data_IF_506736280462
#
_entry.id   IF_506736280462
#
_cell.length_a   1.000
_cell.length_b   1.000
_cell.length_c   1.000
_cell.angle_alpha   90.00
_cell.angle_beta   90.00
_cell.angle_gamma   90.00
#
_symmetry.space_group_name_H-M   'P 1'
#
loop_
_entity.id
_entity.type
_entity.pdbx_description
1 polymer ?
#
# COMPACT_ATOMS: atom_id res chain seq x y z
N UNK A 1 16.94 9.42 26.30
CA UNK A 1 17.30 9.60 25.49
C UNK A 1 15.92 8.89 24.49
N UNK A 2 14.83 9.46 24.26
CA UNK A 2 13.60 8.91 23.93
C UNK A 2 13.67 8.50 22.27
N UNK A 3 14.28 6.86 22.11
CA UNK A 3 13.94 6.85 21.10
C UNK A 3 12.70 7.38 20.13
N UNK A 4 12.94 7.83 19.37
CA UNK A 4 11.94 9.25 18.48
C UNK A 4 10.44 8.07 17.47
N UNK A 5 9.69 8.43 17.88
CA UNK A 5 8.67 7.67 16.99
C UNK A 5 8.95 8.40 15.76
N UNK A 6 9.14 7.24 14.79
CA UNK A 6 9.22 7.37 13.18
C UNK A 6 8.03 7.42 12.60
N UNK A 7 7.48 8.39 11.82
CA UNK A 7 6.53 7.98 11.28
C UNK A 7 6.83 7.28 9.83
N UNK A 8 6.48 6.20 9.34
CA UNK A 8 6.61 5.52 8.05
C UNK A 8 6.00 6.48 7.04
N UNK A 9 6.32 6.54 6.17
CA UNK A 9 6.09 7.47 4.64
C UNK A 9 4.37 7.30 4.33
N UNK A 10 3.79 8.88 4.44
CA UNK A 10 2.47 8.53 3.85
C UNK A 10 2.36 8.51 2.61
N UNK A 11 1.30 8.05 1.82
CA UNK A 11 1.05 8.54 0.33
C UNK A 11 0.26 9.61 0.15
N UNK A 12 0.85 10.17 -0.75
CA UNK A 12 0.95 11.51 -1.48
C UNK A 12 0.60 11.44 -3.07
N UNK A 13 -0.06 11.86 -3.78
CA UNK A 13 -0.13 12.54 -5.40
C UNK A 13 -0.27 10.97 -6.13
N UNK A 14 -1.54 9.88 -5.12
CA UNK A 14 -2.09 8.66 -5.61
C UNK A 14 -2.82 8.50 -6.90
N UNK A 15 -2.03 8.13 -8.02
CA UNK A 15 -2.60 8.23 -9.27
C UNK A 15 -3.00 6.71 -9.69
N UNK A 16 -3.81 6.35 -10.10
CA UNK A 16 -4.57 4.93 -10.99
C UNK A 16 -4.43 5.18 -12.19
N UNK A 17 -3.70 4.46 -13.15
CA UNK A 17 -3.89 4.57 -14.84
C UNK A 17 -3.92 3.51 -15.19
N UNK A 18 -5.11 3.22 -16.11
CA UNK A 18 -5.41 2.01 -17.36
C UNK A 18 -4.53 2.00 -18.19
N UNK A 19 -3.37 0.86 -18.31
CA UNK A 19 -2.75 1.16 -19.07
C UNK A 19 -3.35 0.22 -20.21
N UNK A 20 -4.20 -0.12 -21.22
CA UNK A 20 -4.50 -0.32 -21.94
C UNK A 20 -4.15 -0.45 -24.16
N UNK A 21 -3.99 0.79 -23.64
CA UNK A 21 -3.42 1.29 -25.13
C UNK A 21 -1.88 2.02 -24.92
N UNK A 22 -1.57 2.06 -25.89
CA UNK A 22 0.16 2.60 -26.62
C UNK A 22 -0.02 4.00 -26.12
N UNK A 23 -1.49 5.09 -26.30
CA UNK A 23 -1.08 6.02 -25.75
C UNK A 23 -1.19 6.60 -23.84
N UNK A 24 -1.46 5.47 -23.45
CA UNK A 24 -1.36 5.66 -21.90
C UNK A 24 0.05 5.44 -21.34
N UNK A 25 0.96 4.64 -22.23
CA UNK A 25 2.17 4.91 -21.89
C UNK A 25 2.91 6.53 -22.04
N UNK A 26 2.98 7.11 -23.15
CA UNK A 26 2.45 8.90 -22.98
C UNK A 26 1.51 9.20 -21.95
N UNK A 27 0.85 9.21 -20.87
CA UNK A 27 0.07 9.52 -20.18
C UNK A 27 0.86 9.45 -18.53
N UNK A 28 1.36 8.21 -18.44
CA UNK A 28 2.32 7.59 -17.51
C UNK A 28 3.19 8.11 -17.64
N UNK A 29 4.54 8.74 -18.29
CA UNK A 29 5.52 9.14 -18.56
C UNK A 29 5.25 10.44 -18.09
N UNK A 30 4.18 11.36 -18.57
CA UNK A 30 3.92 12.47 -18.08
C UNK A 30 3.62 12.68 -16.94
N UNK A 31 2.66 11.84 -16.03
CA UNK A 31 2.57 11.81 -15.01
C UNK A 31 3.32 11.91 -14.12
N UNK A 32 4.57 10.71 -14.07
CA UNK A 32 5.39 10.88 -12.84
C UNK A 32 6.98 11.65 -13.31
N UNK A 33 6.48 12.63 -14.34
CA UNK A 33 7.57 13.41 -14.73
C UNK A 33 7.20 14.50 -13.93
N UNK A 34 5.58 14.61 -13.92
CA UNK A 34 5.28 16.10 -12.93
C UNK A 34 4.81 15.63 -11.60
N UNK A 35 5.47 14.29 -11.15
CA UNK A 35 5.40 13.83 -10.05
C UNK A 35 7.26 14.03 -9.61
N UNK A 36 7.96 13.84 -10.05
CA UNK A 36 9.45 14.22 -9.93
C UNK A 36 9.96 15.37 -9.91
N UNK A 37 9.42 16.48 -10.70
CA UNK A 37 9.57 18.22 -10.44
C UNK A 37 9.07 18.24 -9.16
N UNK A 38 7.70 18.03 -8.92
CA UNK A 38 6.86 18.17 -7.60
C UNK A 38 7.67 17.72 -6.09
N UNK A 39 8.43 16.86 -6.50
CA UNK A 39 9.41 16.06 -5.48
C UNK A 39 10.66 16.63 -5.71
N UNK A 40 11.38 17.46 -6.35
CA UNK A 40 12.45 18.51 -6.84
C UNK A 40 13.37 16.73 -7.11
N UNK A 41 13.08 16.12 -7.66
CA UNK A 41 14.38 15.23 -7.90
C UNK A 41 14.95 15.86 -8.78
N UNK A 42 16.61 15.53 -9.47
CA UNK A 42 17.63 15.97 -9.89
C UNK A 42 16.63 15.63 -11.81
N UNK A 43 17.04 16.55 -12.28
CA UNK A 43 16.46 16.17 -13.70
C UNK A 43 17.08 15.30 -14.38
N UNK A 44 18.48 14.45 -14.05
CA UNK A 44 18.73 12.79 -14.14
C UNK A 44 18.29 11.80 -14.01
N UNK A 45 18.41 11.82 -12.27
CA UNK A 45 16.96 11.30 -11.66
C UNK A 45 15.53 11.28 -12.19
N UNK A 46 14.84 12.42 -12.02
CA UNK A 46 13.99 12.18 -13.27
C UNK A 46 13.33 11.59 -14.79
N UNK A 47 15.08 11.76 -15.17
CA UNK A 47 14.52 10.72 -16.92
C UNK A 47 15.16 9.07 -15.86
N UNK A 48 15.94 9.08 -15.74
CA UNK A 48 15.54 7.58 -15.47
C UNK A 48 14.53 6.81 -14.60
N UNK A 49 13.64 7.31 -13.68
CA UNK A 49 12.28 7.31 -13.74
C UNK A 49 11.38 7.31 -14.73
N UNK A 50 11.01 8.35 -15.61
CA UNK A 50 10.59 8.21 -16.63
C UNK A 50 10.91 7.25 -17.97
N UNK A 51 12.10 6.46 -18.10
CA UNK A 51 12.49 5.52 -18.73
C UNK A 51 11.93 4.14 -18.39
N UNK A 52 12.05 3.97 -16.77
CA UNK A 52 11.43 2.77 -16.25
C UNK A 52 9.83 3.10 -16.50
N UNK A 53 9.34 4.25 -15.67
CA UNK A 53 7.74 4.25 -16.20
C UNK A 53 7.40 3.74 -18.09
N UNK A 54 8.30 4.26 -18.47
CA UNK A 54 7.62 3.97 -20.13
C UNK A 54 8.11 2.53 -20.23
N UNK A 55 8.86 1.81 -19.50
CA UNK A 55 9.42 -0.02 -19.97
C UNK A 55 7.98 -0.61 -19.10
N UNK A 56 7.79 -0.09 -17.68
CA UNK A 56 6.66 -0.75 -17.17
C UNK A 56 5.31 -0.53 -17.88
N UNK A 57 4.72 0.11 -18.24
CA UNK A 57 3.31 0.40 -18.95
C UNK A 57 3.60 0.11 -20.58
N UNK A 58 4.96 -0.18 -20.83
CA UNK A 58 4.89 -0.64 -22.30
C UNK A 58 4.90 -1.87 -22.02
N UNK A 59 5.24 -2.82 -21.71
CA UNK A 59 5.01 -3.96 -20.73
C UNK A 59 3.76 -4.80 -20.06
N UNK A 60 2.85 -3.65 -19.51
CA UNK A 60 1.63 -3.64 -19.72
C UNK A 60 0.73 -3.73 -21.00
N UNK A 61 1.00 -2.85 -21.51
CA UNK A 61 0.30 -2.42 -23.11
C UNK A 61 0.42 -3.75 -24.17
N UNK A 62 1.61 -4.65 -23.51
CA UNK A 62 1.98 -5.23 -24.88
C UNK A 62 1.86 -6.88 -24.09
N UNK A 63 1.59 -7.20 -23.04
CA UNK A 63 1.60 -8.21 -22.13
C UNK A 63 0.37 -8.61 -21.63
N UNK A 64 -0.10 -7.88 -20.87
CA UNK A 64 -1.25 -7.82 -19.67
C UNK A 64 -2.80 -8.27 -21.08
N UNK A 65 -3.67 -8.82 -20.29
CA UNK A 65 -5.10 -8.94 -21.27
C UNK A 65 -5.83 -7.37 -20.45
N UNK A 66 -5.53 -7.33 -18.96
CA UNK A 66 -5.97 -5.95 -18.33
C UNK A 66 -4.65 -5.31 -17.20
N UNK A 67 -4.37 -3.90 -17.41
CA UNK A 67 -3.40 -3.73 -16.46
C UNK A 67 -3.85 -2.15 -15.88
N UNK A 68 -3.23 -2.05 -14.85
CA UNK A 68 -3.18 -0.67 -13.93
C UNK A 68 -1.75 -0.38 -13.32
N UNK A 69 -1.49 0.63 -13.49
CA UNK A 69 -0.23 1.57 -13.10
C UNK A 69 -0.32 2.37 -11.58
N UNK A 70 -0.34 2.16 -11.13
CA UNK A 70 -0.17 2.69 -9.66
C UNK A 70 0.79 3.79 -9.44
N UNK A 71 1.15 5.15 -9.58
CA UNK A 71 2.09 6.32 -9.14
C UNK A 71 2.15 7.12 -8.08
N UNK A 72 2.63 7.22 -6.91
CA UNK A 72 2.03 8.23 -5.77
C UNK A 72 3.61 7.97 -5.56
N UNK A 73 3.86 9.62 -4.72
CA UNK A 73 4.71 9.55 -3.65
C UNK A 73 4.82 9.65 -2.32
N UNK A 74 5.73 8.73 -1.28
CA UNK A 74 6.02 8.43 0.00
C UNK A 74 6.69 9.70 0.33
N UNK A 75 5.93 10.09 1.54
CA UNK A 75 6.49 11.11 1.70
C UNK A 75 7.32 10.95 3.48
N UNK A 76 8.31 11.54 3.90
CA UNK A 76 8.01 11.98 5.37
C UNK A 76 8.59 12.98 5.93
N UNK A 77 9.25 13.34 6.95
CA UNK A 77 9.22 14.86 7.13
C UNK A 77 10.99 15.46 6.26
N UNK A 78 11.69 13.94 5.93
CA UNK A 78 12.95 14.73 5.50
C UNK A 78 13.17 13.80 3.99
N UNK A 79 12.26 12.77 3.81
CA UNK A 79 12.52 11.79 2.67
C UNK A 79 11.54 12.19 1.64
N UNK A 80 11.51 11.66 0.30
CA UNK A 80 10.51 11.82 -0.56
C UNK A 80 10.97 10.68 -1.99
N UNK A 81 9.99 9.67 -2.01
CA UNK A 81 10.62 9.16 -2.87
C UNK A 81 9.17 8.50 -3.44
N UNK A 82 9.21 8.39 -5.33
CA UNK A 82 8.35 8.08 -5.93
C UNK A 82 8.30 6.35 -6.27
N UNK A 83 6.94 5.48 -6.01
CA UNK A 83 7.02 4.17 -6.08
C UNK A 83 6.16 4.54 -7.25
N UNK A 84 5.99 3.32 -8.05
CA UNK A 84 5.69 2.80 -9.04
C UNK A 84 4.73 1.52 -9.05
N UNK A 85 4.06 1.16 -9.23
CA UNK A 85 3.31 -0.19 -9.41
C UNK A 85 2.51 -0.95 -11.13
N UNK A 86 2.76 -1.78 -11.08
CA UNK A 86 1.89 -2.55 -12.44
C UNK A 86 1.37 -3.63 -11.75
N UNK A 87 0.20 -3.89 -11.83
CA UNK A 87 -0.82 -4.82 -11.93
C UNK A 87 -1.63 -5.38 -12.71
N UNK A 88 -1.24 -6.59 -12.89
CA UNK A 88 -2.11 -7.13 -14.57
C UNK A 88 -2.71 -8.47 -14.35
N UNK A 89 -3.89 -8.81 -14.97
CA UNK A 89 -4.36 -10.27 -14.98
C UNK A 89 -3.62 -10.45 -16.53
N UNK A 90 -2.69 -10.71 -16.74
CA UNK A 90 -2.26 -11.04 -17.92
C UNK A 90 -1.68 -13.08 -17.65
N UNK A 91 -1.15 -13.82 -18.26
CA UNK A 91 -1.00 -14.92 -18.11
C UNK A 91 0.29 -15.35 -16.81
N UNK A 92 0.89 -14.14 -16.89
CA UNK A 92 2.12 -14.32 -15.99
C UNK A 92 3.59 -14.65 -16.91
N UNK A 93 4.97 -14.11 -16.13
CA UNK A 93 5.61 -14.51 -16.35
C UNK A 93 6.33 -15.72 -15.66
N UNK A 94 6.63 -16.67 -17.26
CA UNK A 94 6.78 -18.49 -15.95
C UNK A 94 8.24 -18.36 -15.69
N UNK A 95 9.24 -17.59 -16.35
CA UNK A 95 10.34 -17.12 -15.40
C UNK A 95 10.75 -15.92 -15.31
N UNK A 96 10.90 -15.31 -13.77
CA UNK A 96 10.97 -14.04 -13.68
C UNK A 96 12.24 -13.61 -13.71
N UNK A 97 13.07 -14.73 -13.00
CA UNK A 97 14.58 -14.23 -13.41
C UNK A 97 14.96 -14.37 -14.26
N UNK A 98 14.92 -15.14 -15.69
CA UNK A 98 15.29 -14.78 -16.97
C UNK A 98 14.40 -13.69 -17.38
N UNK A 99 13.73 -13.45 -17.09
CA UNK A 99 12.91 -12.34 -17.78
C UNK A 99 13.35 -10.57 -17.24
N UNK A 100 14.43 -10.60 -15.98
CA UNK A 100 15.68 -9.95 -15.40
C UNK A 100 16.57 -9.86 -16.50
N UNK A 101 16.86 -10.40 -17.15
CA UNK A 101 18.18 -10.82 -18.00
C UNK A 101 18.45 -9.75 -19.17
N UNK A 102 18.96 -9.19 -19.76
CA UNK A 102 19.22 -8.70 -21.16
C UNK A 102 19.14 -9.47 -22.08
N UNK A 103 18.44 -9.43 -23.02
CA UNK A 103 18.02 -9.96 -24.37
C UNK A 103 16.84 -11.14 -24.49
N UNK A 104 16.28 -11.59 -23.28
CA UNK A 104 15.48 -12.09 -23.28
C UNK A 104 14.02 -11.48 -23.42
N UNK A 105 13.28 -11.52 -24.86
CA UNK A 105 11.95 -10.74 -24.93
C UNK A 105 11.15 -11.81 -26.16
N UNK A 106 10.33 -12.07 -25.23
CA UNK A 106 9.07 -12.98 -25.94
C UNK A 106 8.33 -12.41 -27.16
N UNK A 107 8.68 -11.25 -27.31
CA UNK A 107 7.64 -10.51 -28.55
C UNK A 107 8.35 -9.12 -28.96
N UNK A 108 9.69 -9.74 -29.45
CA UNK A 108 10.79 -9.65 -30.32
C UNK A 108 11.03 -7.90 -29.64
N UNK A 109 11.03 -7.54 -28.99
CA UNK A 109 12.37 -6.06 -28.38
C UNK A 109 13.46 -6.88 -28.15
N UNK A 110 14.14 -5.76 -27.58
CA UNK A 110 15.49 -6.41 -27.54
C UNK A 110 15.73 -6.76 -26.02
N UNK A 111 14.66 -6.98 -25.28
CA UNK A 111 14.82 -8.21 -24.27
C UNK A 111 15.40 -7.44 -22.58
N UNK A 112 15.89 -6.20 -23.07
CA UNK A 112 16.00 -5.09 -22.02
C UNK A 112 15.01 -4.42 -20.77
N UNK A 113 13.72 -4.13 -21.17
CA UNK A 113 12.45 -3.95 -20.46
C UNK A 113 13.08 -4.07 -19.00
N UNK A 114 12.36 -5.34 -18.37
CA UNK A 114 12.49 -5.17 -16.90
C UNK A 114 13.84 -5.13 -16.25
N UNK A 115 14.93 -5.55 -16.78
CA UNK A 115 16.16 -5.52 -16.45
C UNK A 115 16.97 -3.93 -16.45
N UNK A 116 16.00 -3.05 -17.39
CA UNK A 116 16.63 -1.32 -16.87
C UNK A 116 15.45 -1.10 -15.96
N UNK A 117 14.32 -2.35 -15.89
CA UNK A 117 13.65 -1.10 -14.63
C UNK A 117 14.70 -1.34 -13.38
N UNK A 118 14.75 -2.71 -13.29
CA UNK A 118 15.53 -3.20 -11.93
C UNK A 118 16.97 -2.67 -11.84
N UNK A 119 17.68 -2.17 -13.06
CA UNK A 119 19.26 -1.26 -12.79
C UNK A 119 18.89 -0.08 -12.24
N UNK A 120 17.53 1.11 -13.00
CA UNK A 120 16.87 1.89 -12.21
C UNK A 120 16.70 2.15 -11.01
N UNK A 121 15.73 1.42 -10.57
CA UNK A 121 15.18 1.39 -9.16
C UNK A 121 15.87 1.12 -7.96
N UNK A 122 15.76 1.79 -6.99
CA UNK A 122 16.30 1.48 -5.79
C UNK A 122 16.02 0.59 -5.08
N UNK A 123 14.49 -0.38 -5.22
CA UNK A 123 14.23 -1.18 -4.59
C UNK A 123 13.07 -1.65 -6.12
N UNK A 124 13.19 -3.10 -6.50
CA UNK A 124 12.34 -3.54 -7.10
C UNK A 124 11.75 -4.76 -6.90
N UNK A 125 10.71 -5.02 -6.86
CA UNK A 125 10.10 -6.32 -6.59
C UNK A 125 9.25 -7.20 -7.67
N UNK A 126 8.93 -8.25 -8.05
CA UNK A 126 8.27 -9.12 -8.93
C UNK A 126 8.05 -10.45 -8.45
N UNK A 127 6.03 -10.26 -8.38
CA UNK A 127 5.44 -11.45 -8.46
C UNK A 127 4.91 -11.65 -9.36
N UNK A 128 4.82 -12.77 -9.98
CA UNK A 128 3.84 -13.27 -11.21
C UNK A 128 3.27 -14.31 -11.13
N UNK A 129 2.07 -15.01 -11.08
CA UNK A 129 1.35 -15.96 -11.03
C UNK A 129 0.61 -16.11 -12.54
N UNK A 130 0.36 -17.36 -12.62
CA UNK A 130 -0.73 -17.47 -14.16
C UNK A 130 -2.16 -16.54 -14.22
N UNK A 131 -2.33 -16.02 -13.06
CA UNK A 131 -3.50 -14.81 -12.68
C UNK A 131 -2.78 -13.53 -12.81
N UNK A 132 -1.90 -13.30 -13.51
CA UNK A 132 -0.74 -11.98 -13.60
C UNK A 132 0.25 -11.77 -12.99
N UNK A 133 0.79 -10.65 -13.12
CA UNK A 133 1.60 -9.81 -12.99
C UNK A 133 1.93 -8.92 -11.58
N UNK A 134 2.48 -8.76 -10.71
CA UNK A 134 2.47 -7.03 -9.90
C UNK A 134 3.93 -6.77 -9.68
N UNK A 135 4.70 -5.95 -10.27
CA UNK A 135 5.60 -5.13 -10.36
C UNK A 135 6.26 -4.15 -9.51
N UNK A 136 6.39 -3.39 -8.66
CA UNK A 136 6.70 -2.75 -7.67
C UNK A 136 8.25 -2.44 -7.77
N UNK A 137 8.01 -0.57 -8.38
CA UNK A 137 9.75 -0.01 -8.21
C UNK A 137 9.47 1.63 -6.98
N UNK A 138 10.46 1.53 -6.74
CA UNK A 138 11.06 2.47 -5.96
C UNK A 138 11.62 3.52 -6.45
N UNK A 139 11.80 5.22 -6.52
CA UNK A 139 13.21 5.78 -6.82
C UNK A 139 13.02 6.66 -5.63
N UNK A 140 14.37 6.79 -5.07
CA UNK A 140 14.63 8.15 -4.31
C UNK A 140 15.10 9.17 -5.44
N UNK A 141 15.24 10.46 -4.76
CA UNK A 141 15.52 11.71 -5.31
C UNK A 141 17.25 11.48 -5.43
N UNK A 142 17.87 10.75 -4.36
CA UNK A 142 19.77 10.38 -4.60
C UNK A 142 19.69 8.76 -4.25
N UNK A 143 20.16 7.86 -5.52
CA UNK A 143 20.67 6.98 -5.26
C UNK A 143 21.49 6.02 -4.04
N UNK A 144 22.21 6.81 -3.28
CA UNK A 144 22.77 6.83 -2.53
C UNK A 144 21.68 6.81 -0.83
N UNK A 145 20.48 6.93 -1.17
CA UNK A 145 19.75 6.95 0.17
C UNK A 145 19.34 5.52 0.22
N UNK A 146 19.17 4.73 1.40
CA UNK A 146 18.98 3.74 1.84
C UNK A 146 17.27 3.93 1.91
N UNK A 147 16.93 3.14 0.83
CA UNK A 147 15.27 2.60 1.01
C UNK A 147 14.62 2.56 2.35
N UNK A 148 13.27 3.23 2.76
CA UNK A 148 12.94 2.77 4.02
C UNK A 148 12.68 1.40 4.17
N UNK A 149 13.36 0.12 4.20
CA UNK A 149 12.89 -1.20 4.76
C UNK A 149 11.35 -1.69 4.67
N UNK A 150 10.73 -2.19 3.62
CA UNK A 150 9.44 -2.70 3.74
C UNK A 150 8.47 -3.23 4.88
N UNK A 151 8.67 -2.90 5.72
CA UNK A 151 7.96 -3.67 7.02
C UNK A 151 6.83 -2.92 6.86
N UNK A 152 6.18 -2.26 6.61
CA UNK A 152 4.73 -1.79 6.51
C UNK A 152 4.31 -0.86 5.58
N UNK A 153 3.32 -1.39 4.58
CA UNK A 153 2.56 -0.38 3.78
C UNK A 153 0.93 0.06 3.42
N UNK A 154 0.85 0.51 3.02
CA UNK A 154 -0.87 0.96 2.43
C UNK A 154 -0.67 0.95 1.15
N UNK A 155 -2.04 0.65 0.77
CA UNK A 155 -2.26 0.89 -0.43
C UNK A 155 -3.46 1.68 -0.74
N UNK A 156 -4.07 2.23 -1.65
CA UNK A 156 -5.51 3.06 -1.25
C UNK A 156 -5.51 3.00 -2.76
N UNK A 157 -6.96 2.92 -3.47
CA UNK A 157 -7.23 3.24 -4.64
C UNK A 157 -8.92 4.04 -4.43
N UNK A 158 -9.09 4.89 -5.21
CA UNK A 158 -10.38 5.85 -5.26
C UNK A 158 -11.21 4.48 -6.48
N UNK A 159 -12.96 4.86 -5.55
CA UNK A 159 -14.10 4.47 -6.67
C UNK A 159 -13.94 4.59 -8.23
N UNK A 160 -14.39 4.09 -8.99
CA UNK A 160 -14.19 4.65 -10.52
C UNK A 160 -14.83 5.23 -10.51
N UNK A 161 -14.10 6.65 -11.39
CA UNK A 161 -14.53 7.82 -11.19
C UNK A 161 -14.23 9.10 -10.20
N UNK A 162 -13.62 8.80 -9.11
CA UNK A 162 -13.32 9.83 -8.28
C UNK A 162 -11.86 9.62 -8.12
N UNK A 163 -11.31 10.71 -8.34
CA UNK A 163 -9.99 11.32 -8.29
C UNK A 163 -9.21 11.03 -6.77
N UNK A 164 -9.90 11.25 -5.98
CA UNK A 164 -9.52 11.03 -4.28
C UNK A 164 -10.21 9.83 -3.89
N UNK A 165 -9.92 9.19 -3.26
CA UNK A 165 -10.10 7.73 -2.46
C UNK A 165 -10.82 8.30 -0.73
N UNK A 166 -11.52 8.32 -0.73
CA UNK A 166 -12.35 8.21 0.96
C UNK A 166 -11.75 7.61 2.39
N UNK A 167 -10.96 6.08 1.50
CA UNK A 167 -10.24 5.54 2.52
C UNK A 167 -8.59 6.11 2.57
N UNK A 168 -7.91 6.00 4.05
CA UNK A 168 -6.96 6.25 4.44
C UNK A 168 -5.75 5.75 5.42
N UNK A 169 -5.05 5.66 5.44
CA UNK A 169 -3.88 4.47 6.42
C UNK A 169 -2.85 5.45 7.18
N UNK A 170 -2.20 5.53 7.87
CA UNK A 170 -1.42 5.92 8.40
C UNK A 170 -0.28 4.65 9.33
N UNK A 171 0.77 4.93 9.70
CA UNK A 171 1.85 3.96 9.97
C UNK A 171 2.51 4.78 11.06
N UNK A 172 3.21 4.18 12.19
CA UNK A 172 3.85 4.67 12.75
C UNK A 172 4.73 3.59 13.14
N UNK A 173 6.35 3.75 14.09
CA UNK A 173 7.71 2.84 14.26
C UNK A 173 7.88 3.15 15.24
N UNK A 174 8.00 2.55 16.57
CA UNK A 174 9.06 2.87 17.74
C UNK A 174 10.31 1.56 18.10
N UNK A 175 11.12 1.50 17.47
CA UNK A 175 11.66 0.35 17.50
C UNK A 175 11.70 -0.87 16.55
N UNK A 176 11.24 -1.76 17.15
CA UNK A 176 10.48 -2.83 16.28
C UNK A 176 9.30 -3.32 16.00
N UNK A 177 8.31 -1.56 17.25
CA UNK A 177 6.89 -1.93 16.99
C UNK A 177 6.26 -1.04 15.49
N UNK A 178 5.08 -1.31 15.67
CA UNK A 178 4.65 -0.81 14.53
C UNK A 178 2.82 -0.75 14.88
N UNK A 179 2.77 0.86 14.93
CA UNK A 179 1.02 1.29 15.27
C UNK A 179 0.74 1.25 13.51
N UNK A 180 -0.30 0.29 13.47
CA UNK A 180 -0.88 1.16 12.21
C UNK A 180 -2.54 1.59 12.38
N UNK A 181 -2.93 2.29 11.44
CA UNK A 181 -4.11 2.50 11.56
C UNK A 181 -4.75 2.55 9.75
N UNK A 182 -6.37 2.14 9.51
CA UNK A 182 -6.65 2.15 8.88
C UNK A 182 -7.92 2.76 8.78
N UNK A 183 -8.82 3.31 7.84
CA UNK A 183 -9.94 4.03 7.88
C UNK A 183 -10.37 4.47 6.53
N UNK A 184 -11.65 4.28 6.76
CA UNK A 184 -12.49 3.95 5.59
C UNK A 184 -13.72 5.22 5.73
N UNK A 185 -13.71 5.93 4.85
CA UNK A 185 -14.42 7.58 5.39
C UNK A 185 -15.85 7.34 5.08
N UNK A 186 -16.88 7.92 5.29
CA UNK A 186 -18.26 7.00 4.86
C UNK A 186 -18.41 7.98 3.73
N UNK A 187 -19.10 7.31 2.83
CA UNK A 187 -19.03 7.48 1.29
C UNK A 187 -17.97 7.50 0.18
N UNK A 188 -17.71 8.44 -0.92
CA UNK A 188 -16.40 8.04 -1.63
C UNK A 188 -16.29 9.86 -1.77
N UNK A 189 -15.18 10.19 -2.45
CA UNK A 189 -14.41 11.04 -2.75
C UNK A 189 -14.45 11.96 -1.68
N UNK A 190 -14.16 13.36 -1.98
CA UNK A 190 -13.78 14.28 -1.16
C UNK A 190 -14.18 14.43 0.37
N UNK A 191 -15.36 13.98 0.61
CA UNK A 191 -16.09 14.83 1.48
C UNK A 191 -15.54 13.28 2.31
N UNK A 192 -15.63 11.85 2.05
CA UNK A 192 -15.03 10.53 2.90
C UNK A 192 -13.66 10.98 2.47
N UNK A 193 -13.06 11.36 1.97
CA UNK A 193 -11.75 11.36 2.05
C UNK A 193 -11.16 12.77 3.49
N UNK A 194 -12.01 14.11 3.29
CA UNK A 194 -11.46 14.71 4.66
C UNK A 194 -12.10 14.10 6.03
N UNK A 195 -12.88 12.95 6.17
CA UNK A 195 -13.47 12.20 7.12
C UNK A 195 -11.85 11.20 7.79
N UNK A 196 -11.37 10.64 6.91
CA UNK A 196 -10.29 9.87 6.78
C UNK A 196 -9.08 10.86 6.72
N UNK A 197 -8.61 11.81 6.54
CA UNK A 197 -7.70 12.70 6.84
C UNK A 197 -7.66 13.06 8.24
N UNK A 198 -8.97 13.34 8.56
CA UNK A 198 -8.97 14.26 10.20
C UNK A 198 -8.78 13.24 10.88
N UNK A 199 -8.84 11.19 10.65
CA UNK A 199 -8.28 10.74 11.18
C UNK A 199 -6.78 10.60 11.25
N UNK A 200 -5.93 10.54 9.76
CA UNK A 200 -4.56 10.65 9.63
C UNK A 200 -3.88 11.78 10.00
N UNK A 201 -4.59 12.86 10.79
CA UNK A 201 -3.83 13.72 11.42
C UNK A 201 -3.97 13.79 12.42
N UNK A 202 -4.76 13.31 13.04
CA UNK A 202 -5.24 12.83 14.91
C UNK A 202 -4.24 11.52 15.03
N UNK A 203 -3.90 10.62 14.20
CA UNK A 203 -3.44 9.54 14.61
C UNK A 203 -1.62 9.67 14.93
N UNK A 204 -1.14 10.55 13.61
CA UNK A 204 0.32 11.31 13.61
C UNK A 204 0.58 12.15 14.62
N UNK A 205 -0.15 13.44 14.66
CA UNK A 205 -0.27 13.96 15.95
C UNK A 205 0.10 13.76 17.48
N UNK A 206 -0.48 12.32 17.32
CA UNK A 206 -1.03 12.04 19.31
C UNK A 206 -0.12 10.62 19.40
N UNK A 207 0.01 11.02 20.72
CA UNK A 207 1.28 10.51 21.43
C UNK A 207 1.18 8.95 21.33
N UNK A 208 1.87 7.90 21.34
CA UNK A 208 2.22 6.54 21.13
C UNK A 208 0.89 6.03 22.30
N UNK A 209 -0.17 5.24 21.96
CA UNK A 209 -1.01 4.55 23.26
C UNK A 209 -1.81 3.26 22.57
N UNK A 210 -2.09 2.65 22.92
CA UNK A 210 -2.79 1.32 23.17
C UNK A 210 -3.67 1.59 22.10
N UNK A 211 -4.24 0.78 21.11
CA UNK A 211 -5.20 1.06 20.52
C UNK A 211 -6.71 1.36 20.59
N UNK A 212 -7.01 1.23 21.48
CA UNK A 212 -8.59 1.73 21.91
C UNK A 212 -8.36 2.72 22.37
N UNK A 213 -7.32 3.35 23.35
CA UNK A 213 -7.09 5.17 23.32
C UNK A 213 -6.85 5.78 22.52
N UNK A 214 -6.24 5.46 21.17
CA UNK A 214 -5.85 5.55 19.81
C UNK A 214 -7.35 6.23 19.08
N UNK A 215 -8.17 4.99 18.99
CA UNK A 215 -9.59 5.10 18.56
C UNK A 215 -10.82 5.74 18.99
N UNK A 216 -10.22 6.02 20.47
CA UNK A 216 -10.99 7.26 21.11
C UNK A 216 -10.68 8.27 20.57
N UNK A 217 -9.87 8.66 20.33
CA UNK A 217 -8.65 10.16 19.91
C UNK A 217 -9.30 9.79 18.63
N UNK A 218 -9.01 9.08 17.75
CA UNK A 218 -9.73 9.21 15.94
C UNK A 218 -11.11 9.30 15.84
N UNK A 219 -11.78 8.63 17.13
CA UNK A 219 -13.29 9.10 16.92
C UNK A 219 -13.88 10.35 17.31
N UNK A 220 -13.11 11.44 18.35
CA UNK A 220 -13.42 12.61 18.35
C UNK A 220 -13.17 13.76 17.57
N UNK A 221 -11.62 13.08 16.88
CA UNK A 221 -11.20 14.46 15.81
C UNK A 221 -11.71 14.21 14.30
N UNK A 222 -12.76 12.66 13.81
CA UNK A 222 -13.87 12.50 13.27
C UNK A 222 -15.27 13.28 13.00
N UNK A 223 -15.23 14.36 14.81
CA UNK A 223 -16.99 14.81 15.10
C UNK A 223 -16.90 16.05 14.02
N UNK A 224 -18.47 15.80 13.43
CA UNK A 224 -18.60 17.13 12.15
C UNK A 224 -18.30 16.96 10.89
N UNK A 225 -17.46 15.39 10.90
CA UNK A 225 -16.84 15.25 9.58
C UNK A 225 -18.12 14.34 9.00
N UNK A 226 -18.38 13.40 7.76
CA UNK A 226 -18.72 12.09 7.40
C UNK A 226 -18.82 10.95 8.22
N UNK A 227 -17.46 10.93 9.14
CA UNK A 227 -17.17 9.77 10.19
C UNK A 227 -16.79 8.99 9.55
N UNK A 228 -16.74 7.14 9.85
CA UNK A 228 -16.00 6.01 9.06
C UNK A 228 -15.70 4.92 9.72
N UNK A 229 -15.81 4.44 9.41
CA UNK A 229 -15.03 2.77 9.93
C UNK A 229 -13.19 3.35 10.30
N UNK A 230 -12.73 2.36 11.27
CA UNK A 230 -11.30 2.95 11.82
C UNK A 230 -11.06 1.39 12.46
N UNK A 231 -9.62 1.75 12.01
CA UNK A 231 -9.10 0.14 13.24
C UNK A 231 -7.65 0.44 13.36
N UNK A 232 -7.38 0.23 14.37
CA UNK A 232 -6.19 0.25 14.90
C UNK A 232 -5.26 -0.75 15.00
N UNK A 233 -4.46 -1.39 14.71
CA UNK A 233 -3.39 -2.30 15.23
C UNK A 233 -2.13 -2.13 15.77
N UNK A 234 -1.96 -2.76 17.05
CA UNK A 234 -0.38 -2.59 17.30
C UNK A 234 0.63 -3.65 17.57
N UNK A 235 1.62 -3.86 16.59
CA UNK A 235 2.46 -5.03 16.66
C UNK A 235 3.55 -4.76 17.15
N UNK A 236 3.64 -6.17 18.40
CA UNK A 236 5.05 -6.39 19.16
C UNK A 236 5.66 -7.34 18.86
N UNK A 237 6.69 -6.98 18.07
CA UNK A 237 7.39 -8.78 17.27
C UNK A 237 7.64 -9.30 18.69
N UNK A 238 8.39 -8.37 19.69
CA UNK A 238 9.24 -9.43 20.77
C UNK A 238 8.29 -9.39 21.91
N UNK A 239 7.26 -9.09 22.13
CA UNK A 239 6.53 -9.55 22.77
C UNK A 239 5.57 -10.63 22.08
N UNK A 240 5.59 -10.78 20.48
CA UNK A 240 4.94 -11.85 20.01
C UNK A 240 3.03 -11.43 19.94
N UNK A 241 2.95 -10.64 19.81
CA UNK A 241 1.59 -10.35 20.22
C UNK A 241 1.06 -8.83 19.44
N UNK A 242 -0.13 -9.04 19.27
CA UNK A 242 -0.90 -8.10 18.28
C UNK A 242 -1.91 -7.51 18.93
N UNK A 243 -2.07 -6.15 19.55
CA UNK A 243 -2.85 -5.53 20.03
C UNK A 243 -4.48 -4.66 18.83
N UNK A 244 -5.82 -5.03 19.11
CA UNK A 244 -6.18 -4.53 18.13
C UNK A 244 -7.49 -3.66 18.29
N UNK A 245 -8.05 -2.59 17.75
CA UNK A 245 -9.15 -2.15 18.15
C UNK A 245 -9.96 -1.48 16.59
N UNK A 246 -11.02 -1.47 16.86
CA UNK A 246 -11.94 -1.49 15.54
C UNK A 246 -13.28 -0.89 15.75
N UNK A 247 -13.45 -0.07 14.70
CA UNK A 247 -14.71 0.65 14.99
C UNK A 247 -15.24 0.37 13.33
N UNK A 248 -16.63 -0.03 13.14
CA UNK A 248 -17.03 -0.49 11.50
C UNK A 248 -16.24 -1.80 11.44
N UNK A 249 -16.58 -1.55 9.86
CA UNK A 249 -16.26 -2.83 9.10
C UNK A 249 -15.02 -2.86 8.66
N UNK A 250 -14.01 -2.08 9.19
CA UNK A 250 -12.93 -2.96 8.84
C UNK A 250 -12.26 -4.00 9.29
N UNK A 251 -11.67 -4.53 8.01
CA UNK A 251 -11.56 -5.82 8.25
C UNK A 251 -10.10 -6.24 8.66
N UNK A 252 -9.37 -7.00 9.47
CA UNK A 252 -7.90 -7.60 9.69
C UNK A 252 -7.83 -8.95 9.69
N UNK A 253 -6.47 -9.38 9.46
CA UNK A 253 -6.05 -10.97 10.04
C UNK A 253 -4.60 -10.87 10.48
N UNK A 254 -4.47 -11.86 10.64
CA UNK A 254 -3.11 -12.34 11.05
C UNK A 254 -3.08 -13.32 10.57
N UNK A 255 -2.24 -13.54 9.59
CA UNK A 255 -1.72 -14.58 8.79
C UNK A 255 -0.85 -15.56 8.88
N UNK A 256 -0.34 -16.38 9.05
CA UNK A 256 0.60 -17.80 9.42
C UNK A 256 0.68 -18.51 8.70
N UNK A 257 0.66 -19.86 9.19
CA UNK A 257 -0.13 -21.18 8.77
C UNK A 257 -1.98 -21.10 8.34
N UNK A 258 -2.42 -19.99 9.42
CA UNK A 258 -3.67 -19.75 9.12
C UNK A 258 -4.03 -18.22 9.01
N UNK A 259 -5.28 -17.93 8.49
CA UNK A 259 -6.04 -16.87 8.86
C UNK A 259 -6.64 -16.65 9.82
N UNK A 260 -5.73 -15.49 11.00
CA UNK A 260 -6.97 -15.68 11.90
C UNK A 260 -7.32 -13.95 11.67
N UNK A 261 -9.09 -13.78 11.52
CA UNK A 261 -9.80 -13.04 11.87
C UNK A 261 -9.51 -11.70 12.98
N UNK A 262 -9.35 -10.38 12.79
CA UNK A 262 -9.54 -9.34 13.77
C UNK A 262 -10.98 -9.36 14.57
N UNK A 263 -11.18 -8.66 15.70
CA UNK A 263 -12.86 -8.24 15.97
C UNK A 263 -12.86 -6.45 15.44
N UNK A 264 -13.87 -6.33 14.74
CA UNK A 264 -14.34 -5.05 14.50
C UNK A 264 -15.06 -4.66 14.82
N UNK A 265 -16.00 -3.42 16.25
CA UNK A 265 -17.10 -3.53 16.75
C UNK A 265 -17.97 -2.80 16.23
N UNK A 266 -19.29 -2.62 15.85
CA UNK A 266 -20.33 -1.93 15.21
C UNK A 266 -20.07 -0.69 15.57
N UNK A 267 -20.19 0.01 14.63
CA UNK A 267 -19.76 1.69 14.88
C UNK A 267 -19.70 2.13 13.97
N UNK A 268 -19.82 3.77 14.19
CA UNK A 268 -19.01 4.78 12.88
C UNK A 268 -18.35 5.65 14.07
N UNK A 269 -16.92 6.21 13.45
CA UNK A 269 -16.28 6.99 14.00
C UNK A 269 -16.75 8.32 13.76
N UNK A 270 -16.50 9.39 14.68
CA UNK A 270 -17.54 10.75 14.20
C UNK A 270 -18.72 10.84 14.65
N UNK A 271 -19.37 9.72 14.42
CA UNK A 271 -20.70 9.73 14.82
C UNK A 271 -21.50 9.20 16.66
N UNK A 272 -21.13 7.39 15.83
CA UNK A 272 -21.79 6.74 17.19
C UNK A 272 -20.72 5.25 17.27
N UNK A 273 -19.80 5.53 18.44
CA UNK A 273 -18.66 4.84 18.68
C UNK A 273 -19.18 4.19 20.42
N UNK A 274 -20.21 3.83 20.65
CA UNK A 274 -20.37 3.40 21.70
C UNK A 274 -19.71 2.58 23.18
N UNK A 275 -19.04 1.73 22.00
CA UNK A 275 -17.94 0.58 22.85
C UNK A 275 -16.82 0.35 21.54
N UNK A 276 -15.62 0.73 22.05
CA UNK A 276 -14.14 1.08 21.93
C UNK A 276 -13.66 0.08 22.84
N UNK A 277 -13.34 -1.43 22.41
CA UNK A 277 -12.59 -2.54 23.09
C UNK A 277 -10.58 -2.62 22.10
N UNK A 278 -10.17 -3.07 23.24
CA UNK A 278 -8.83 -3.74 22.87
C UNK A 278 -9.43 -5.54 22.39
N UNK A 279 -8.61 -6.16 21.68
CA UNK A 279 -8.31 -7.45 21.80
C UNK A 279 -6.77 -8.06 21.58
N UNK A 280 -6.77 -8.89 22.19
CA UNK A 280 -5.15 -9.21 22.06
C UNK A 280 -4.96 -10.69 21.50
N UNK A 281 -4.16 -11.03 20.14
CA UNK A 281 -3.38 -12.15 19.62
C UNK A 281 -2.48 -12.20 19.45
N UNK A 282 -2.00 -13.60 18.93
CA UNK A 282 -0.69 -14.16 18.68
C UNK A 282 0.01 -14.02 17.26
N UNK A 283 1.02 -13.23 17.80
CA UNK A 283 1.75 -12.73 16.86
C UNK A 283 3.27 -13.33 15.98
N UNK A 284 2.85 -14.84 15.52
CA UNK A 284 3.91 -16.03 15.35
C UNK A 284 4.89 -15.04 15.00
N UNK A 285 6.59 -15.70 14.44
CA UNK A 285 7.72 -15.23 14.28
C UNK A 285 7.08 -15.47 12.30
N UNK A 286 7.62 -14.41 11.70
CA UNK A 286 7.38 -14.16 10.06
C UNK A 286 5.68 -14.43 9.81
N UNK A 287 4.67 -14.13 10.57
CA UNK A 287 3.07 -13.77 10.50
C UNK A 287 3.07 -12.39 9.60
N UNK A 288 2.01 -12.31 8.93
CA UNK A 288 1.88 -11.23 8.04
C UNK A 288 0.51 -10.38 8.71
N UNK A 289 0.45 -9.34 8.79
CA UNK A 289 -0.77 -8.70 9.29
C UNK A 289 -0.90 -8.04 8.34
N UNK A 290 -2.49 -8.09 7.99
CA UNK A 290 -3.40 -7.55 6.82
C UNK A 290 -4.70 -7.04 7.27
N UNK A 291 -5.19 -5.47 6.70
CA UNK A 291 -6.04 -4.87 7.40
C UNK A 291 -6.66 -4.41 6.13
N UNK A 292 -7.55 -4.24 6.07
CA UNK A 292 -8.36 -3.79 4.71
C UNK A 292 -9.75 -2.87 4.81
N UNK A 293 -10.22 -2.16 4.11
CA UNK A 293 -11.55 -1.89 4.11
C UNK A 293 -12.56 -2.63 3.25
N UNK A 294 -14.07 -2.41 3.55
CA UNK A 294 -15.09 -3.37 2.80
C UNK A 294 -14.78 -2.95 1.43
N UNK A 295 -14.15 -2.47 0.67
CA UNK A 295 -13.38 -2.41 -0.60
C UNK A 295 -12.70 -3.40 -1.37
N UNK A 296 -12.75 -4.62 0.02
CA UNK A 296 -12.20 -5.59 -0.50
C UNK A 296 -12.67 -6.86 0.21
N UNK A 297 -13.27 -7.61 -0.73
CA UNK A 297 -13.73 -9.25 0.21
C UNK A 297 -13.20 -9.42 0.77
N UNK A 298 -13.52 -9.88 2.57
CA UNK A 298 -12.70 -10.84 3.43
C UNK A 298 -12.73 -12.60 3.03
N UNK A 299 -13.28 -12.83 1.56
CA UNK A 299 -12.78 -13.99 1.67
C UNK A 299 -12.11 -14.63 0.76
N UNK A 300 -10.56 -13.77 0.75
CA UNK A 300 -9.54 -14.01 0.16
C UNK A 300 -8.77 -14.91 1.58
N UNK A 301 -7.82 -16.31 0.54
CA UNK A 301 -7.74 -17.36 1.67
C UNK A 301 -6.09 -17.36 2.24
N UNK A 302 -5.35 -18.31 2.60
CA UNK A 302 -4.13 -17.98 3.07
C UNK A 302 -3.57 -18.99 1.40
N UNK A 303 -3.48 -17.93 0.69
CA UNK A 303 -2.74 -19.01 -0.41
C UNK A 303 -1.06 -19.54 -0.46
N UNK A 304 -0.56 -19.99 -1.26
CA UNK A 304 0.71 -20.62 -0.90
C UNK A 304 1.78 -19.91 0.09
N UNK A 305 2.26 -20.78 0.94
CA UNK A 305 3.72 -20.00 1.67
C UNK A 305 4.26 -18.89 0.92
N UNK A 306 4.87 -19.27 -0.03
CA UNK A 306 4.91 -18.07 -0.99
C UNK A 306 4.53 -16.57 -1.13
N UNK A 307 3.59 -16.26 -1.50
CA UNK A 307 2.85 -15.32 -0.95
C UNK A 307 3.14 -14.47 -0.55
N UNK A 308 3.10 -14.98 1.10
CA UNK A 308 3.22 -14.33 2.46
C UNK A 308 4.91 -13.75 2.54
N UNK A 309 5.48 -14.69 1.44
CA UNK A 309 7.19 -14.42 1.66
C UNK A 309 7.37 -13.19 0.44
N UNK A 310 6.85 -12.56 -0.06
CA UNK A 310 6.87 -11.31 -1.13
C UNK A 310 6.69 -10.15 -0.08
N UNK A 311 7.44 -8.90 -0.93
CA UNK A 311 7.42 -7.84 -0.41
C UNK A 311 5.73 -7.04 0.32
N UNK A 312 5.31 -6.66 1.35
CA UNK A 312 4.14 -5.83 1.95
C UNK A 312 3.19 -5.60 0.98
N UNK A 313 4.41 -4.44 -0.17
CA UNK A 313 3.53 -3.75 -1.13
C UNK A 313 2.86 -5.06 -2.40
N UNK A 314 3.54 -5.81 -2.97
CA UNK A 314 3.17 -6.59 -3.69
C UNK A 314 1.92 -7.83 -3.12
N UNK A 315 2.09 -8.11 -2.20
CA UNK A 315 1.35 -8.76 -0.94
C UNK A 315 -0.22 -7.83 -1.30
N UNK A 316 -0.37 -6.58 -0.40
CA UNK A 316 -1.46 -5.38 -0.81
C UNK A 316 -2.23 -5.35 -2.51
N UNK A 317 -1.00 -5.36 -3.45
CA UNK A 317 -1.42 -4.95 -4.51
C UNK A 317 -2.11 -5.95 -4.80
N UNK A 318 -1.72 -7.12 -4.60
CA UNK A 318 -2.28 -8.92 -5.41
C UNK A 318 -3.42 -8.84 -4.64
N UNK A 319 -3.78 -8.76 -3.17
CA UNK A 319 -5.15 -8.69 -2.54
C UNK A 319 -5.92 -7.80 -3.29
N UNK A 320 -5.62 -6.39 -3.98
CA UNK A 320 -6.48 -5.59 -4.39
C UNK A 320 -6.78 -6.01 -5.52
N UNK A 321 -5.97 -6.94 -6.56
CA UNK A 321 -6.36 -6.95 -7.73
C UNK A 321 -7.19 -8.52 -7.44
N UNK A 322 -7.19 -9.19 -6.59
CA UNK A 322 -8.22 -10.75 -6.49
C UNK A 322 -9.37 -10.21 -5.67
N UNK A 323 -9.28 -9.52 -4.64
CA UNK A 323 -10.46 -9.35 -3.62
C UNK A 323 -11.15 -7.80 -4.00
N UNK A 324 -10.70 -7.14 -5.01
CA UNK A 324 -10.77 -5.73 -4.65
C UNK A 324 -12.51 -5.16 -5.43
N UNK A 325 -13.30 -4.68 -4.65
CA UNK A 325 -14.23 -4.53 -5.27
C UNK A 325 -14.61 -3.14 -5.87
N UNK A 326 -15.19 -3.23 -7.37
CA UNK A 326 -14.86 -2.32 -8.55
C UNK A 326 -16.23 -1.05 -7.69
N UNK A 327 -17.11 -1.26 -7.20
CA UNK A 327 -18.56 -0.30 -6.57
C UNK A 327 -17.66 0.62 -5.26
N UNK A 328 -16.13 0.41 -4.61
CA UNK A 328 -16.43 1.24 -3.60
C UNK A 328 -14.80 1.36 -3.55
N UNK A 329 -14.59 2.69 -2.40
CA UNK A 329 -12.95 2.74 -2.35
C UNK A 329 -12.22 1.71 -1.65
N UNK A 330 -11.45 1.39 -2.16
CA UNK A 330 -10.49 -0.08 -1.74
C UNK A 330 -9.15 0.08 -1.14
N UNK A 331 -8.78 0.20 0.13
CA UNK A 331 -7.62 -0.13 0.69
C UNK A 331 -7.23 -1.49 1.56
N UNK A 332 -5.77 -1.46 1.41
CA UNK A 332 -5.69 -2.73 1.93
C UNK A 332 -3.60 -1.65 2.91
N UNK A 333 -3.63 -1.94 4.32
CA UNK A 333 -2.26 -2.33 4.94
C UNK A 333 -1.65 -3.36 5.12
N UNK A 334 -0.60 -3.83 4.82
CA UNK A 334 0.40 -4.91 5.06
C UNK A 334 1.60 -4.66 6.17
N UNK A 335 1.34 -5.54 7.05
CA UNK A 335 2.85 -5.26 7.79
C UNK A 335 3.39 -6.59 8.12
N UNK A 336 4.87 -6.93 7.85
CA UNK A 336 5.72 -7.97 8.44
C UNK A 336 6.72 -7.39 9.29
N UNK A 337 6.04 -8.21 10.52
CA UNK A 337 6.76 -7.59 11.70
C UNK A 337 7.68 -8.37 11.88
N UNK A 338 9.38 -7.74 12.21
CA UNK A 338 10.28 -8.53 12.42
C UNK A 338 11.19 -8.99 11.27
N UNK A 339 10.87 -8.40 10.21
CA UNK A 339 11.60 -8.79 8.80
C UNK A 339 13.46 -8.25 8.80
N UNK A 340 14.13 -8.76 10.04
CA UNK A 340 15.39 -9.05 9.74
C UNK A 340 16.17 -10.24 9.03
#
# INVERSE_FOLDING_TARGET
MSAGTDHLPTAEDVIWLPVEELSAVGAARRAVANLAERLAFPGSRAAEVGIAVTEIATNLCKHADQGVLLLRALRTADHAEIEVAAVDNGPGIPDTELAFLDGHSTTGTLGIGLGAVRRLADVCSLRSTPDGTVLAARFGPDRRTVPTPGFAIGVTKPIAGEEVCGDAYAIRRDGDRLLLMLCDGAGHGPLAASASRAAVRAFLDGDWAPPERVVRRLHTAMLGTRGGAVAVAELDPTARTLRYAGVGNIAGAVVSERKNGLVSLPGVAGYQARTVREFTYDLPPGAVVVMHSDGLNDRWGVDPVVRWSADPLVIGLELLREAGVRRDDASVVVAKPGAR
#
